data_IF_758248314943
#
_entry.id   IF_758248314943
#
_cell.length_a   1.000
_cell.length_b   1.000
_cell.length_c   1.000
_cell.angle_alpha   90.00
_cell.angle_beta   90.00
_cell.angle_gamma   90.00
#
_symmetry.space_group_name_H-M   'P 1'
#
loop_
_entity.id
_entity.type
_entity.pdbx_description
1 polymer ?
#
# COMPACT_ATOMS: atom_id res chain seq x y z
N UNK A 1 -9.01 -51.60 25.89
CA UNK A 1 -9.04 -49.68 26.55
C UNK A 1 -8.18 -48.68 26.50
N UNK A 2 -7.70 -48.28 25.73
CA UNK A 2 -7.53 -46.66 26.36
C UNK A 2 -7.30 -45.94 25.33
N UNK A 3 -8.35 -44.84 24.68
CA UNK A 3 -7.96 -44.50 23.48
C UNK A 3 -6.99 -42.96 24.00
N UNK A 4 -6.23 -42.75 23.43
CA UNK A 4 -5.21 -41.15 23.73
C UNK A 4 -4.42 -41.25 23.23
N UNK A 5 -4.09 -41.02 21.38
CA UNK A 5 -3.35 -40.60 20.53
C UNK A 5 -3.61 -40.39 18.83
N UNK A 6 -4.08 -39.28 19.29
CA UNK A 6 -4.42 -37.93 18.13
C UNK A 6 -5.45 -36.94 18.14
N UNK A 7 -5.18 -36.56 19.14
CA UNK A 7 -5.70 -34.96 18.89
C UNK A 7 -4.77 -33.91 19.28
N UNK A 8 -3.93 -33.44 18.23
CA UNK A 8 -3.32 -32.25 18.05
C UNK A 8 -2.76 -31.68 16.71
N UNK A 9 -3.14 -31.17 16.06
CA UNK A 9 -3.30 -30.15 14.70
C UNK A 9 -3.94 -29.71 14.22
N UNK A 10 -4.04 -28.55 14.63
CA UNK A 10 -4.88 -27.51 14.29
C UNK A 10 -4.79 -26.37 14.93
N UNK A 11 -4.05 -26.23 15.77
CA UNK A 11 -3.48 -24.66 16.10
C UNK A 11 -3.69 -23.58 14.64
N UNK A 12 -4.66 -23.24 14.64
CA UNK A 12 -4.35 -22.18 13.22
C UNK A 12 -3.66 -21.11 13.76
N UNK A 13 -2.59 -20.51 13.18
CA UNK A 13 -1.58 -19.65 13.62
C UNK A 13 -2.06 -18.42 13.01
N UNK A 14 -2.82 -17.99 14.76
CA UNK A 14 -3.65 -16.49 14.59
C UNK A 14 -2.58 -15.76 14.48
N UNK A 15 -1.55 -15.38 13.54
CA UNK A 15 -1.31 -13.99 13.05
C UNK A 15 -1.84 -13.00 13.18
N UNK A 16 -2.00 -12.21 14.10
CA UNK A 16 -2.92 -11.23 14.11
C UNK A 16 -2.32 -10.12 12.50
N UNK A 17 -3.57 -9.96 11.75
CA UNK A 17 -3.14 -9.38 10.60
C UNK A 17 -3.23 -7.69 10.75
N UNK A 18 -2.03 -6.79 10.17
CA UNK A 18 -2.39 -5.39 10.06
C UNK A 18 -2.51 -4.60 9.43
N UNK A 19 -2.90 -3.54 9.69
CA UNK A 19 -3.38 -2.85 8.26
C UNK A 19 -2.80 -1.58 8.65
N UNK A 20 -1.94 -1.20 7.38
CA UNK A 20 -0.79 -0.07 6.91
C UNK A 20 -1.79 0.65 6.02
N UNK A 21 -1.25 2.15 6.06
CA UNK A 21 -1.74 2.89 5.20
C UNK A 21 -0.82 3.52 4.56
N UNK A 22 -0.42 3.90 2.99
CA UNK A 22 0.20 4.64 2.14
C UNK A 22 -0.56 5.81 2.43
N UNK A 23 -0.26 6.95 2.76
CA UNK A 23 -0.49 8.46 2.89
C UNK A 23 -0.07 9.35 1.66
N UNK A 24 -0.10 9.62 0.15
CA UNK A 24 0.51 10.76 -0.90
C UNK A 24 -0.54 11.72 -0.85
N UNK A 25 0.25 12.59 -1.14
CA UNK A 25 -0.47 14.17 -1.10
C UNK A 25 -0.97 13.58 -2.90
N UNK A 26 -2.17 14.07 -3.26
CA UNK A 26 -3.20 13.76 -4.59
C UNK A 26 -1.96 14.76 -5.88
N UNK A 27 -1.76 15.68 -5.40
CA UNK A 27 -0.77 16.37 -7.04
C UNK A 27 0.50 15.68 -7.03
N UNK A 28 0.85 14.99 -5.93
CA UNK A 28 2.05 14.16 -6.32
C UNK A 28 2.06 13.24 -7.18
N UNK A 29 0.79 12.62 -6.50
CA UNK A 29 0.36 11.08 -7.27
C UNK A 29 -0.15 11.32 -8.55
N UNK A 30 -1.32 11.92 -8.74
CA UNK A 30 -1.04 12.55 -10.10
C UNK A 30 -0.09 13.01 -11.43
N UNK A 31 1.05 13.03 -10.48
CA UNK A 31 2.43 14.00 -11.73
C UNK A 31 2.81 12.60 -11.68
N UNK A 32 3.16 11.70 -10.42
CA UNK A 32 4.37 10.66 -10.84
C UNK A 32 4.00 8.98 -10.58
N UNK A 33 2.44 8.89 -10.02
CA UNK A 33 2.14 7.84 -10.40
C UNK A 33 2.48 7.26 -12.12
N UNK A 34 2.46 5.70 -12.05
CA UNK A 34 2.41 5.24 -13.66
C UNK A 34 2.05 4.04 -13.61
N UNK A 35 0.79 3.28 -14.13
CA UNK A 35 0.92 2.12 -14.62
C UNK A 35 0.52 1.46 -15.80
N UNK A 36 1.32 0.67 -16.63
CA UNK A 36 1.53 0.42 -17.73
C UNK A 36 0.41 -0.92 -18.10
N UNK A 37 -0.56 -1.49 -16.43
CA UNK A 37 -1.26 -2.64 -16.06
C UNK A 37 -0.78 -3.80 -16.50
N UNK A 38 1.13 -4.13 -16.33
CA UNK A 38 1.29 -5.36 -16.91
C UNK A 38 1.17 -6.70 -15.93
N UNK A 39 0.73 -6.07 -14.65
CA UNK A 39 0.32 -6.78 -13.34
C UNK A 39 -1.39 -7.78 -13.03
N UNK A 40 -1.55 -6.99 -14.36
CA UNK A 40 -3.30 -7.60 -14.92
C UNK A 40 -3.51 -8.53 -15.96
N UNK A 41 -1.90 -8.96 -16.54
CA UNK A 41 -1.57 -10.21 -17.43
C UNK A 41 -1.27 -10.94 -16.94
N UNK A 42 -2.29 -12.54 -17.43
CA UNK A 42 -1.43 -14.05 -16.86
C UNK A 42 -0.19 -13.96 -17.30
N UNK A 43 0.78 -15.11 -17.29
CA UNK A 43 1.78 -15.09 -17.28
C UNK A 43 2.18 -15.78 -19.34
N UNK A 44 0.58 -15.62 -19.98
CA UNK A 44 0.47 -15.93 -21.27
C UNK A 44 0.10 -14.85 -22.13
N UNK A 45 0.07 -13.45 -21.33
CA UNK A 45 -0.42 -12.60 -21.84
C UNK A 45 -1.59 -11.82 -22.02
N UNK A 46 -2.83 -12.65 -21.35
CA UNK A 46 -4.11 -12.52 -21.32
C UNK A 46 -4.48 -11.50 -20.20
N UNK A 47 -5.65 -11.00 -20.05
CA UNK A 47 -5.92 -10.07 -19.05
C UNK A 47 -6.66 -11.28 -18.13
N UNK A 48 -6.34 -10.66 -17.40
CA UNK A 48 -6.86 -10.90 -16.03
C UNK A 48 -8.06 -10.72 -15.64
N UNK A 49 -8.27 -9.59 -16.14
CA UNK A 49 -10.06 -8.33 -16.05
C UNK A 49 -9.68 -7.58 -17.25
N UNK A 50 -10.79 -7.45 -17.76
CA UNK A 50 -10.63 -6.21 -18.92
C UNK A 50 -10.25 -5.14 -18.76
N UNK A 51 -9.03 -4.40 -19.46
CA UNK A 51 -8.47 -3.36 -18.63
C UNK A 51 -9.56 -1.87 -19.06
N UNK A 52 -9.69 -0.54 -17.83
CA UNK A 52 -10.26 0.67 -18.70
C UNK A 52 -9.84 0.83 -19.59
N UNK A 53 -10.61 1.63 -20.71
CA UNK A 53 -10.65 1.66 -22.46
C UNK A 53 -9.61 2.87 -22.35
N UNK A 54 -9.25 3.97 -21.30
CA UNK A 54 -8.22 4.93 -21.69
C UNK A 54 -6.99 4.40 -21.94
N UNK A 55 -6.16 5.38 -22.37
CA UNK A 55 -4.43 4.75 -22.27
C UNK A 55 -3.93 4.54 -20.55
N UNK A 56 -2.90 3.72 -21.36
CA UNK A 56 -2.25 3.68 -19.47
C UNK A 56 -1.80 4.83 -18.97
N UNK A 57 -1.78 5.14 -17.77
CA UNK A 57 -1.26 6.08 -16.95
C UNK A 57 0.27 6.16 -16.75
N UNK A 58 0.73 7.15 -17.66
CA UNK A 58 2.30 7.18 -17.18
C UNK A 58 2.43 8.84 -16.96
N UNK A 59 3.33 8.52 -15.92
CA UNK A 59 4.10 9.98 -14.81
C UNK A 59 4.53 11.26 -16.18
N UNK A 60 4.87 11.81 -15.10
CA UNK A 60 5.15 13.65 -16.26
C UNK A 60 7.10 13.21 -16.05
N UNK A 61 7.60 12.11 -15.62
CA UNK A 61 9.05 11.89 -16.48
C UNK A 61 9.48 10.79 -17.38
N UNK A 62 7.84 10.16 -17.85
CA UNK A 62 8.02 9.35 -18.92
C UNK A 62 7.97 7.77 -17.96
N UNK A 63 7.70 7.53 -16.76
CA UNK A 63 7.69 6.62 -16.10
C UNK A 63 6.54 5.77 -16.39
N UNK A 64 6.72 4.70 -16.86
CA UNK A 64 5.17 3.51 -17.74
C UNK A 64 4.61 2.68 -16.41
N UNK A 65 5.53 2.45 -15.18
CA UNK A 65 5.17 1.61 -14.41
C UNK A 65 6.30 1.90 -13.01
N UNK A 66 5.43 2.17 -12.24
CA UNK A 66 6.20 2.24 -10.27
C UNK A 66 5.26 1.81 -9.31
N UNK A 67 3.77 0.68 -10.11
CA UNK A 67 3.08 1.05 -9.16
C UNK A 67 3.26 -0.17 -7.71
N UNK A 68 4.11 -0.84 -7.93
CA UNK A 68 4.81 -1.61 -7.05
C UNK A 68 5.11 -0.86 -6.28
N UNK A 69 5.66 0.52 -6.26
CA UNK A 69 6.50 1.12 -5.21
C UNK A 69 5.35 1.76 -4.13
N UNK A 70 3.68 1.94 -4.61
CA UNK A 70 2.76 2.33 -4.21
C UNK A 70 2.05 1.31 -3.29
N UNK A 71 2.65 0.14 -3.93
CA UNK A 71 1.40 -1.29 -2.98
C UNK A 71 2.64 -1.63 -1.76
N UNK A 72 3.59 -1.48 -2.04
CA UNK A 72 4.40 -2.23 -1.10
C UNK A 72 4.85 -1.21 0.39
N UNK A 73 4.52 -2.16 1.51
CA UNK A 73 5.02 -1.12 2.63
C UNK A 73 6.12 -2.20 3.38
N UNK A 74 7.03 -1.69 3.59
CA UNK A 74 8.23 -2.26 4.43
C UNK A 74 7.95 -1.57 5.71
N UNK A 75 8.68 -2.63 6.89
CA UNK A 75 8.87 -2.28 8.37
C UNK A 75 8.91 -0.80 8.59
N UNK A 76 10.30 -0.56 7.60
CA UNK A 76 11.25 0.44 7.67
C UNK A 76 10.73 1.80 7.20
N UNK A 77 9.15 1.88 6.82
CA UNK A 77 8.59 2.83 6.05
C UNK A 77 8.03 3.33 7.00
N UNK A 78 7.26 2.60 8.36
CA UNK A 78 6.62 2.59 9.01
C UNK A 78 7.10 4.03 9.88
N UNK A 79 6.10 5.29 10.05
CA UNK A 79 6.32 6.40 10.95
C UNK A 79 6.44 5.80 12.21
N UNK A 80 7.03 6.70 12.96
CA UNK A 80 7.09 6.43 14.48
C UNK A 80 6.10 7.40 15.27
N UNK A 81 5.89 8.59 14.70
CA UNK A 81 4.74 9.66 15.42
C UNK A 81 4.10 10.69 14.85
N UNK A 82 3.02 11.21 14.48
CA UNK A 82 2.86 11.82 13.62
C UNK A 82 3.23 13.47 14.67
N UNK A 83 4.06 13.95 13.40
CA UNK A 83 4.14 15.50 14.04
C UNK A 83 4.19 16.04 12.78
N UNK A 84 4.97 17.78 13.10
CA UNK A 84 5.30 17.98 11.55
C UNK A 84 6.04 18.16 10.33
N UNK A 85 6.69 17.25 10.88
CA UNK A 85 8.26 16.63 9.88
C UNK A 85 7.39 15.73 8.80
N UNK A 86 6.12 14.67 9.51
CA UNK A 86 5.25 14.03 9.02
C UNK A 86 4.32 14.15 7.83
N UNK A 87 3.83 15.61 8.35
CA UNK A 87 3.03 16.45 7.56
C UNK A 87 3.76 16.91 6.24
N UNK A 88 4.90 17.21 6.96
CA UNK A 88 5.25 18.12 5.45
C UNK A 88 5.94 16.97 4.41
N UNK A 89 6.27 15.68 5.18
CA UNK A 89 6.57 14.39 4.11
C UNK A 89 5.68 13.93 3.58
N UNK A 90 4.22 14.57 3.80
CA UNK A 90 3.14 13.54 3.28
C UNK A 90 2.83 14.61 2.15
N UNK A 91 3.36 16.48 1.98
CA UNK A 91 3.00 16.96 1.26
C UNK A 91 4.03 16.92 0.40
N UNK A 92 5.40 16.76 0.29
CA UNK A 92 6.73 16.45 -0.27
C UNK A 92 7.15 15.48 -1.03
N UNK A 93 7.12 13.96 -0.06
CA UNK A 93 8.04 13.06 -1.04
C UNK A 93 7.22 12.23 -1.75
N UNK A 94 7.29 11.38 -2.84
CA UNK A 94 6.85 11.26 -4.14
C UNK A 94 5.59 10.00 -3.31
N UNK A 95 6.41 8.92 -1.89
CA UNK A 95 5.71 8.03 -1.92
C UNK A 95 4.88 8.30 -0.56
N UNK A 96 5.38 9.50 0.08
CA UNK A 96 4.37 10.61 1.17
C UNK A 96 4.73 9.17 2.01
N UNK A 97 3.69 8.50 3.21
CA UNK A 97 4.20 8.15 4.29
C UNK A 97 3.28 6.78 4.41
N UNK A 98 3.71 6.01 5.60
CA UNK A 98 3.25 4.87 6.04
C UNK A 98 2.70 5.31 7.68
N UNK A 99 1.47 5.19 7.69
CA UNK A 99 0.80 4.48 8.98
C UNK A 99 0.32 3.85 9.12
N UNK A 100 -0.04 3.40 10.83
CA UNK A 100 -1.03 2.51 11.13
C UNK A 100 -2.29 3.18 10.86
N UNK A 101 -3.05 2.21 11.69
CA UNK A 101 -4.13 2.51 11.99
C UNK A 101 -4.72 3.63 12.88
N UNK A 102 -3.67 3.87 14.31
CA UNK A 102 -4.09 4.59 15.40
C UNK A 102 -3.47 6.35 14.58
N UNK A 103 -1.99 6.08 13.91
CA UNK A 103 -1.66 7.64 12.96
C UNK A 103 -2.35 7.82 12.16
N UNK A 104 -3.09 6.63 11.27
CA UNK A 104 -4.02 8.07 10.60
C UNK A 104 -4.87 8.53 11.26
N UNK A 105 -6.04 8.11 12.07
CA UNK A 105 -6.78 8.81 12.56
C UNK A 105 -6.26 10.48 13.75
N UNK A 106 -5.33 10.38 14.21
CA UNK A 106 -4.13 11.56 14.40
C UNK A 106 -3.59 12.13 13.88
N UNK A 107 -3.85 11.64 12.18
CA UNK A 107 -3.06 12.38 11.33
C UNK A 107 -3.98 13.50 10.84
N UNK A 108 -5.29 12.65 10.62
CA UNK A 108 -6.58 13.47 10.12
C UNK A 108 -7.14 14.60 11.20
N UNK A 109 -6.91 13.97 12.16
CA UNK A 109 -7.28 15.51 13.23
C UNK A 109 -6.61 16.50 13.42
N UNK A 110 -5.39 16.45 12.93
CA UNK A 110 -4.52 17.54 12.72
C UNK A 110 -4.88 18.40 11.15
N UNK A 111 -4.78 17.88 10.13
CA UNK A 111 -5.18 18.54 8.92
C UNK A 111 -6.57 18.76 8.73
N UNK A 112 -7.60 18.92 9.89
CA UNK A 112 -8.98 18.92 9.68
C UNK A 112 -9.30 20.08 10.35
N UNK A 113 -8.16 21.01 10.67
CA UNK A 113 -8.09 22.19 11.08
C UNK A 113 -8.42 23.73 10.24
#
# INVERSE_FOLDING_TARGET
MSVSSLENSSQFDHTPYYWFFRIVHAPIFLLLFASDRRHMKDPVGNWIAEPPSYEPIVAEDKTVHNLNEYIEIRAEDISTNVGAELINDVSTKKLGVVMNKNQLEEFFSQVSQ
#
